data_IF_044921079895
#
_entry.id   IF_044921079895
#
_cell.length_a   1.000
_cell.length_b   1.000
_cell.length_c   1.000
_cell.angle_alpha   90.00
_cell.angle_beta   90.00
_cell.angle_gamma   90.00
#
_symmetry.space_group_name_H-M   'P 1'
#
loop_
_entity.id
_entity.type
_entity.pdbx_description
1 polymer ?
#
# COMPACT_ATOMS: atom_id res chain seq x y z
N UNK A 1 -5.29 64.62 -56.81
CA UNK A 1 -6.60 63.69 -56.08
C UNK A 1 -6.36 62.75 -55.69
N UNK A 2 -5.18 61.59 -55.37
CA UNK A 2 -4.62 60.28 -55.20
C UNK A 2 -4.67 60.06 -53.92
N UNK A 3 -4.84 60.45 -53.05
CA UNK A 3 -4.22 59.99 -51.46
C UNK A 3 -5.36 59.96 -50.37
N UNK A 4 -6.56 58.96 -50.57
CA UNK A 4 -7.29 58.99 -50.09
C UNK A 4 -8.09 57.64 -49.78
N UNK A 5 -7.69 56.92 -50.32
CA UNK A 5 -8.33 55.27 -50.09
C UNK A 5 -7.48 54.12 -49.68
N UNK A 6 -6.73 54.21 -48.86
CA UNK A 6 -5.39 53.62 -48.01
C UNK A 6 -5.70 53.65 -46.56
N UNK A 7 -6.73 54.24 -45.71
CA UNK A 7 -6.99 53.96 -44.31
C UNK A 7 -7.90 53.15 -43.97
N UNK A 8 -8.15 52.56 -44.59
CA UNK A 8 -9.67 51.43 -44.62
C UNK A 8 -9.31 49.91 -44.55
N UNK A 9 -8.10 49.55 -44.59
CA UNK A 9 -7.56 48.34 -44.84
C UNK A 9 -6.84 47.82 -43.65
N UNK A 10 -6.43 48.76 -42.80
CA UNK A 10 -5.76 48.42 -42.31
C UNK A 10 -6.17 48.12 -40.63
N UNK A 11 -7.46 48.37 -39.87
CA UNK A 11 -8.60 48.65 -39.66
C UNK A 11 -9.13 47.07 -39.29
N UNK A 12 -9.24 46.05 -39.87
CA UNK A 12 -9.95 45.07 -40.13
C UNK A 12 -9.02 43.20 -39.99
N UNK A 13 -8.14 43.83 -39.61
CA UNK A 13 -7.02 42.84 -39.15
C UNK A 13 -6.54 42.71 -37.64
N UNK A 14 -7.15 43.54 -37.11
CA UNK A 14 -6.58 43.83 -35.62
C UNK A 14 -8.15 42.93 -34.90
N UNK A 15 -8.93 42.96 -35.02
CA UNK A 15 -9.86 42.41 -34.57
C UNK A 15 -10.12 40.82 -34.99
N UNK A 16 -9.52 39.72 -35.55
CA UNK A 16 -9.23 38.67 -35.72
C UNK A 16 -8.59 37.70 -35.05
N UNK A 17 -7.60 38.28 -34.13
CA UNK A 17 -6.65 37.45 -33.68
C UNK A 17 -6.84 37.55 -31.79
N UNK A 18 -8.05 38.03 -31.63
CA UNK A 18 -8.34 38.29 -29.83
C UNK A 18 -9.34 36.85 -29.91
N UNK A 19 -9.29 35.81 -29.29
CA UNK A 19 -10.39 34.62 -28.73
C UNK A 19 -9.76 33.52 -29.16
N UNK A 20 -8.49 32.75 -28.96
CA UNK A 20 -8.25 31.11 -28.28
C UNK A 20 -7.61 31.60 -27.23
N UNK A 21 -8.28 32.01 -25.80
CA UNK A 21 -8.01 32.08 -24.95
C UNK A 21 -8.07 30.11 -24.29
N UNK A 22 -7.63 29.97 -24.86
CA UNK A 22 -7.78 27.95 -23.99
C UNK A 22 -7.72 28.24 -22.71
N UNK A 23 -9.27 27.84 -22.09
CA UNK A 23 -9.08 27.74 -20.35
C UNK A 23 -8.63 26.36 -20.54
N UNK A 24 -7.08 26.33 -20.02
CA UNK A 24 -6.49 25.19 -19.10
C UNK A 24 -7.34 25.23 -18.17
N UNK A 25 -8.53 24.88 -17.61
CA UNK A 25 -8.65 24.20 -16.53
C UNK A 25 -8.32 24.21 -15.75
N UNK A 26 -7.46 24.29 -14.74
CA UNK A 26 -6.28 24.27 -13.86
C UNK A 26 -7.01 23.27 -13.23
N UNK A 27 -7.22 21.56 -13.47
CA UNK A 27 -7.64 20.93 -12.20
C UNK A 27 -6.68 20.48 -11.19
N UNK A 28 -7.13 21.91 -10.42
CA UNK A 28 -6.68 21.78 -8.95
C UNK A 28 -6.65 20.25 -8.81
N UNK A 29 -5.38 20.10 -8.37
CA UNK A 29 -5.40 18.47 -7.87
C UNK A 29 -5.72 18.73 -6.39
N UNK A 30 -6.63 17.89 -5.75
CA UNK A 30 -7.37 17.79 -4.12
C UNK A 30 -5.82 18.11 -3.51
N UNK A 31 -5.87 18.97 -3.01
CA UNK A 31 -4.74 19.21 -1.56
C UNK A 31 -4.74 18.16 -0.79
N UNK A 32 -3.68 17.14 -0.88
CA UNK A 32 -4.06 16.19 0.34
C UNK A 32 -4.51 16.47 2.09
N UNK A 33 -5.31 15.68 2.10
CA UNK A 33 -6.02 15.78 3.51
C UNK A 33 -5.11 16.59 4.57
N UNK A 34 -5.03 17.35 5.63
CA UNK A 34 -4.70 17.71 7.03
C UNK A 34 -4.41 16.52 7.37
N UNK A 35 -2.86 16.38 8.35
CA UNK A 35 -2.84 15.00 9.18
C UNK A 35 -3.53 14.31 10.00
N UNK A 36 -4.32 15.68 10.66
CA UNK A 36 -5.46 14.91 11.53
C UNK A 36 -6.92 15.03 10.76
N UNK A 37 -7.14 14.93 9.75
CA UNK A 37 -8.11 14.36 8.84
C UNK A 37 -7.55 13.12 8.05
N UNK A 38 -6.30 12.94 8.16
CA UNK A 38 -6.02 11.08 7.48
C UNK A 38 -6.68 10.11 8.63
N UNK A 39 -6.89 8.87 7.84
CA UNK A 39 -7.51 7.97 8.17
C UNK A 39 -6.35 7.35 9.34
N UNK A 40 -6.62 6.53 10.30
CA UNK A 40 -5.85 6.08 10.80
C UNK A 40 -5.12 4.57 10.81
N UNK A 41 -3.92 4.37 10.56
CA UNK A 41 -3.51 3.22 9.89
C UNK A 41 -2.57 2.31 10.51
N UNK A 42 -2.61 1.32 11.32
CA UNK A 42 -1.22 0.46 12.18
C UNK A 42 -0.29 0.04 11.24
N UNK A 43 0.68 0.12 11.47
CA UNK A 43 1.82 -0.15 10.76
C UNK A 43 2.76 -1.47 11.75
N UNK A 44 2.45 -2.52 12.04
CA UNK A 44 3.60 -3.88 11.78
C UNK A 44 4.38 -4.31 10.93
N UNK A 45 5.33 -4.10 10.44
CA UNK A 45 6.43 -4.46 10.05
C UNK A 45 7.86 -5.01 10.36
N UNK A 46 8.51 -6.04 9.67
CA UNK A 46 9.53 -6.37 9.87
C UNK A 46 10.75 -5.57 8.33
N UNK A 47 10.23 -4.73 7.86
CA UNK A 47 10.99 -3.98 6.44
C UNK A 47 10.96 -2.69 7.08
N UNK A 48 12.80 -2.13 6.30
CA UNK A 48 13.55 -0.89 6.92
C UNK A 48 12.18 0.12 6.61
N UNK A 49 10.69 0.29 6.42
CA UNK A 49 10.01 1.45 6.08
C UNK A 49 9.93 2.40 6.53
N UNK A 50 10.24 2.32 7.69
CA UNK A 50 9.60 3.62 8.92
C UNK A 50 11.53 3.83 9.31
N UNK A 51 12.21 3.29 9.28
CA UNK A 51 13.60 3.91 9.22
C UNK A 51 14.45 2.64 8.54
N UNK A 52 15.09 3.21 7.80
CA UNK A 52 16.67 2.93 6.71
C UNK A 52 17.20 2.29 7.63
N UNK A 53 17.66 1.31 6.94
CA UNK A 53 18.98 0.29 7.58
C UNK A 53 20.26 0.86 7.80
N UNK A 54 20.48 2.18 7.28
CA UNK A 54 21.39 3.00 8.04
C UNK A 54 21.08 4.31 8.77
N UNK A 55 21.86 4.73 10.05
CA UNK A 55 21.70 5.84 10.72
C UNK A 55 21.86 6.48 10.26
N UNK A 56 21.53 7.46 9.45
CA UNK A 56 21.87 8.72 8.61
C UNK A 56 20.69 9.83 8.99
N UNK A 57 21.10 11.22 9.39
CA UNK A 57 20.47 12.21 9.40
C UNK A 57 19.63 12.15 8.00
N UNK A 58 19.45 11.96 6.96
CA UNK A 58 19.00 11.94 5.56
C UNK A 58 18.32 10.62 5.15
N UNK A 59 18.23 9.91 6.39
CA UNK A 59 17.68 8.81 5.91
C UNK A 59 15.69 9.27 6.74
N UNK A 60 14.85 9.64 5.59
CA UNK A 60 13.83 9.44 5.74
C UNK A 60 12.86 8.22 5.36
N UNK A 61 11.73 7.90 5.85
CA UNK A 61 11.59 6.45 5.39
C UNK A 61 11.26 6.11 3.98
N UNK A 62 10.57 4.90 3.55
CA UNK A 62 10.51 4.59 2.35
C UNK A 62 9.53 5.00 1.66
N UNK A 63 9.60 4.89 0.06
CA UNK A 63 8.62 5.51 -1.05
C UNK A 63 7.49 5.04 -0.44
N UNK A 64 7.47 3.55 -0.47
CA UNK A 64 6.50 3.45 0.27
C UNK A 64 5.77 3.65 1.52
N UNK A 65 6.47 4.32 2.63
CA UNK A 65 5.87 4.63 3.87
C UNK A 65 5.37 5.90 3.43
N UNK A 66 6.32 6.92 2.40
CA UNK A 66 6.07 8.59 1.71
C UNK A 66 4.51 8.01 1.07
N UNK A 67 4.22 7.04 0.79
CA UNK A 67 3.11 6.56 -0.26
C UNK A 67 1.84 6.69 0.44
N UNK A 68 1.93 5.62 1.50
CA UNK A 68 0.86 5.54 2.68
C UNK A 68 1.06 6.54 3.46
N UNK A 69 1.73 7.45 3.84
CA UNK A 69 1.18 8.88 4.23
C UNK A 69 0.70 10.14 3.92
N UNK A 70 0.48 10.28 2.69
CA UNK A 70 -0.58 10.68 1.73
C UNK A 70 -1.41 11.04 1.84
N UNK A 71 -2.00 9.25 2.38
CA UNK A 71 -3.70 9.36 2.92
C UNK A 71 -3.68 9.02 3.90
N UNK A 72 -3.20 8.55 4.84
CA UNK A 72 -2.70 7.73 6.11
C UNK A 72 -2.00 8.58 7.43
N UNK A 73 -3.10 8.59 8.34
CA UNK A 73 -2.14 8.85 9.62
C UNK A 73 -1.07 7.55 9.96
N UNK A 74 0.22 7.04 9.40
CA UNK A 74 0.51 5.99 9.92
C UNK A 74 0.97 5.73 11.68
N UNK A 75 0.97 4.92 11.95
CA UNK A 75 1.29 4.57 13.13
C UNK A 75 1.66 3.30 13.24
N UNK A 76 3.29 3.20 13.57
CA UNK A 76 4.23 2.16 13.96
C UNK A 76 3.48 1.77 14.80
N UNK A 77 3.32 0.24 14.96
CA UNK A 77 3.73 -0.64 16.28
C UNK A 77 4.71 -1.90 16.17
N UNK A 78 4.29 -2.46 17.43
CA UNK A 78 5.43 -3.44 17.42
C UNK A 78 4.86 -5.03 17.41
N UNK A 79 4.08 -5.44 17.88
CA UNK A 79 2.70 -5.81 18.04
C UNK A 79 1.61 -5.95 17.47
N UNK A 80 0.70 -7.07 17.46
CA UNK A 80 -0.11 -6.96 17.19
C UNK A 80 -1.80 -6.92 18.39
N UNK A 81 -1.04 -6.44 19.36
CA UNK A 81 -2.07 -6.93 20.39
C UNK A 81 -3.39 -5.87 20.94
N UNK A 82 -4.33 -6.41 21.61
CA UNK A 82 -5.29 -5.76 21.41
C UNK A 82 -5.10 -4.06 22.39
N UNK A 83 -3.86 -4.25 22.87
CA UNK A 83 -3.65 -2.52 23.28
C UNK A 83 -3.36 -1.85 21.99
N UNK A 84 -2.54 -2.07 21.24
CA UNK A 84 -1.95 -1.53 20.28
C UNK A 84 -2.91 -1.21 19.08
N UNK A 85 -3.76 -2.06 18.85
CA UNK A 85 -4.83 -2.30 18.07
C UNK A 85 -6.61 -1.21 18.55
N UNK A 86 -5.97 -1.25 20.00
CA UNK A 86 -7.70 0.07 20.41
C UNK A 86 -7.63 0.61 19.95
N UNK A 87 -8.86 1.44 19.08
CA UNK A 87 -8.96 2.80 18.25
C UNK A 87 -8.66 2.65 16.50
N UNK A 88 -7.98 1.53 16.18
CA UNK A 88 -7.58 1.03 14.90
C UNK A 88 -8.71 0.39 14.57
N UNK A 89 -9.25 0.61 13.33
CA UNK A 89 -9.83 0.03 12.50
C UNK A 89 -9.19 -0.35 11.18
N UNK A 90 -7.70 -0.05 10.59
CA UNK A 90 -7.09 -0.82 10.12
C UNK A 90 -6.05 -0.69 10.33
N UNK A 91 -4.94 -2.11 9.98
CA UNK A 91 -4.15 -2.60 10.11
C UNK A 91 -2.99 -2.98 8.82
N UNK A 92 -2.01 -2.82 8.22
CA UNK A 92 -1.11 -3.36 7.32
C UNK A 92 0.16 -3.84 7.98
N UNK A 93 -0.17 -4.96 7.90
CA UNK A 93 1.24 -6.07 8.07
C UNK A 93 2.50 -6.33 7.15
N UNK A 94 3.04 -5.47 6.77
CA UNK A 94 4.14 -5.51 5.92
C UNK A 94 5.17 -6.67 6.00
N UNK A 95 4.90 -7.95 5.72
CA UNK A 95 5.58 -9.13 5.80
C UNK A 95 6.53 -9.09 7.67
N UNK A 96 4.92 -8.89 8.52
CA UNK A 96 5.62 -8.73 9.73
C UNK A 96 6.58 -10.38 10.20
N UNK A 97 7.11 -9.96 11.67
CA UNK A 97 8.12 -11.11 12.07
C UNK A 97 6.78 -12.45 12.63
N UNK A 98 7.24 -13.43 13.07
CA UNK A 98 6.65 -14.10 13.56
C UNK A 98 5.67 -14.14 14.95
N UNK A 99 4.33 -13.70 15.20
CA UNK A 99 3.98 -13.42 16.09
C UNK A 99 3.35 -14.54 17.49
N UNK A 100 3.62 -14.58 18.82
CA UNK A 100 3.10 -15.46 19.75
C UNK A 100 1.84 -15.88 19.64
N UNK A 101 1.15 -16.87 19.20
CA UNK A 101 0.06 -17.58 19.46
C UNK A 101 -0.75 -17.02 20.15
N UNK A 102 -0.37 -16.08 21.32
CA UNK A 102 -1.72 -15.36 21.95
C UNK A 102 -1.84 -13.78 21.20
N UNK A 103 -1.08 -13.52 20.51
CA UNK A 103 -1.17 -11.97 20.17
C UNK A 103 -2.25 -12.67 18.59
N UNK A 104 -1.69 -13.46 18.41
CA UNK A 104 -2.29 -14.04 16.78
C UNK A 104 -3.98 -14.46 17.32
N UNK A 105 -4.36 -14.95 18.61
CA UNK A 105 -5.59 -14.44 19.02
C UNK A 105 -6.20 -13.41 19.06
N UNK A 106 -5.47 -12.46 19.78
CA UNK A 106 -6.07 -10.96 20.02
C UNK A 106 -6.14 -10.41 18.23
N UNK A 107 -5.56 -10.43 17.66
CA UNK A 107 -5.77 -10.11 16.32
C UNK A 107 -7.07 -10.92 15.50
N UNK A 108 -6.50 -11.98 16.10
CA UNK A 108 -8.45 -12.31 15.03
C UNK A 108 -9.43 -12.41 16.21
N UNK A 109 -9.41 -11.89 17.22
CA UNK A 109 -10.65 -11.63 17.70
C UNK A 109 -10.74 -9.91 17.27
N UNK A 110 -9.84 -9.06 17.39
CA UNK A 110 -9.71 -7.70 16.63
C UNK A 110 -10.36 -7.42 14.86
N UNK A 111 -9.81 -8.86 14.22
CA UNK A 111 -10.59 -8.65 12.98
C UNK A 111 -11.98 -9.20 13.22
N UNK A 112 -12.41 -10.31 13.92
CA UNK A 112 -13.60 -10.66 14.10
C UNK A 112 -15.03 -9.49 14.51
N UNK A 113 -14.01 -8.73 15.18
CA UNK A 113 -14.76 -7.72 15.95
C UNK A 113 -14.87 -5.97 14.87
N UNK A 114 -14.81 -6.53 13.30
CA UNK A 114 -14.65 -5.41 12.50
C UNK A 114 -13.45 -4.69 12.25
N UNK A 115 -12.29 -4.99 12.66
CA UNK A 115 -10.59 -4.93 12.38
C UNK A 115 -10.35 -5.28 10.56
N UNK A 116 -10.08 -4.38 10.16
CA UNK A 116 -9.82 -4.71 8.78
C UNK A 116 -8.06 -4.73 8.68
N UNK A 117 -7.33 -6.17 7.78
CA UNK A 117 -6.33 -6.09 7.82
C UNK A 117 -5.71 -6.51 6.61
N UNK A 118 -4.64 -6.39 6.11
CA UNK A 118 -3.88 -6.26 4.69
C UNK A 118 -3.06 -6.43 5.13
N UNK A 119 -2.14 -8.01 4.84
CA UNK A 119 -1.27 -8.69 5.53
C UNK A 119 -0.52 -8.88 3.85
N UNK A 120 0.74 -8.34 4.04
CA UNK A 120 1.91 -9.14 2.85
C UNK A 120 2.37 -10.57 3.40
N UNK A 121 2.53 -11.28 3.07
CA UNK A 121 2.97 -12.39 3.00
C UNK A 121 3.83 -12.88 2.48
N UNK A 122 5.12 -13.21 2.05
CA UNK A 122 5.84 -13.06 1.19
C UNK A 122 7.04 -14.73 1.81
N UNK A 123 6.53 -15.63 1.05
CA UNK A 123 7.28 -16.78 1.56
C UNK A 123 8.47 -17.24 0.70
N UNK A 124 9.11 -16.25 -0.03
CA UNK A 124 10.56 -16.07 -0.07
C UNK A 124 10.81 -14.68 -0.86
N UNK A 125 11.40 -13.87 0.74
CA UNK A 125 11.42 -12.36 0.30
C UNK A 125 12.74 -12.25 -0.23
N UNK A 126 13.15 -10.97 -1.38
CA UNK A 126 13.48 -11.15 -1.76
C UNK A 126 14.80 -9.77 -1.70
N UNK A 127 14.49 -8.54 -0.11
CA UNK A 127 15.00 -7.68 0.16
C UNK A 127 16.08 -7.65 0.45
N UNK A 128 16.79 -7.15 -0.02
CA UNK A 128 18.46 -6.92 0.10
C UNK A 128 18.44 -5.85 1.51
N UNK A 129 19.74 -6.58 2.30
CA UNK A 129 20.20 -5.96 3.75
C UNK A 129 21.23 -6.32 3.74
N UNK A 130 21.87 -5.19 4.18
CA UNK A 130 23.11 -5.42 5.02
C UNK A 130 23.53 -5.71 6.12
N UNK A 131 22.58 -6.15 7.15
CA UNK A 131 22.26 -6.63 8.08
C UNK A 131 23.10 -7.76 8.13
N UNK A 132 24.38 -8.34 8.86
CA UNK A 132 24.48 -9.51 8.88
C UNK A 132 23.11 -10.93 9.40
N UNK A 133 23.36 -11.92 9.15
CA UNK A 133 22.78 -13.00 8.97
C UNK A 133 22.31 -13.02 10.48
N UNK A 134 21.36 -12.99 11.04
CA UNK A 134 21.10 -13.42 12.56
C UNK A 134 20.79 -12.12 13.44
N UNK A 135 21.00 -10.99 12.65
CA UNK A 135 20.12 -9.52 13.09
C UNK A 135 19.36 -9.16 13.42
N UNK A 136 18.89 -9.47 14.72
CA UNK A 136 17.64 -9.51 14.72
C UNK A 136 16.49 -7.83 14.12
N UNK A 137 17.17 -7.46 13.53
CA UNK A 137 16.92 -5.94 12.56
C UNK A 137 16.65 -6.68 11.14
N UNK A 138 17.24 -7.11 10.94
CA UNK A 138 17.13 -7.99 9.40
C UNK A 138 16.02 -8.28 9.02
N UNK A 139 15.18 -8.37 8.04
CA UNK A 139 13.87 -8.69 7.57
C UNK A 139 13.84 -10.19 7.74
N UNK A 140 12.82 -11.14 7.83
CA UNK A 140 13.31 -12.32 7.87
C UNK A 140 13.09 -13.19 6.33
N UNK A 141 13.85 -14.24 5.95
CA UNK A 141 13.79 -14.35 4.21
C UNK A 141 12.55 -15.23 3.87
N UNK A 142 11.51 -15.51 5.07
CA UNK A 142 10.17 -15.65 4.49
C UNK A 142 9.02 -15.55 5.65
N UNK A 143 8.03 -15.24 5.27
CA UNK A 143 6.64 -15.03 6.40
C UNK A 143 6.45 -16.61 6.88
N UNK A 144 6.29 -16.77 8.24
CA UNK A 144 6.43 -17.34 9.38
C UNK A 144 4.71 -17.15 9.65
N UNK A 145 3.85 -18.20 8.52
CA UNK A 145 3.19 -18.29 9.11
C UNK A 145 2.87 -19.30 10.69
N UNK A 146 2.07 -18.45 11.30
CA UNK A 146 2.11 -19.61 12.37
C UNK A 146 0.67 -19.97 13.42
N UNK A 147 -0.10 -20.51 11.81
CA UNK A 147 -1.21 -20.74 12.18
C UNK A 147 -2.60 -19.81 11.67
N UNK A 148 -1.96 -18.65 11.49
CA UNK A 148 -3.46 -17.57 11.36
C UNK A 148 -4.17 -17.96 9.85
N UNK A 149 -3.30 -17.78 8.92
CA UNK A 149 -3.61 -18.01 8.10
C UNK A 149 -4.65 -19.12 7.35
N UNK A 150 -3.89 -20.73 7.91
CA UNK A 150 -4.51 -21.69 8.35
C UNK A 150 -6.04 -21.37 9.13
N UNK A 151 -5.82 -20.62 9.82
CA UNK A 151 -7.05 -20.33 10.62
C UNK A 151 -8.13 -19.77 10.34
N UNK A 152 -7.74 -18.89 9.15
CA UNK A 152 -8.92 -18.12 8.22
C UNK A 152 -9.17 -19.00 6.72
N UNK A 153 -8.61 -20.18 6.37
CA UNK A 153 -8.53 -20.79 5.43
C UNK A 153 -7.99 -20.86 4.29
N UNK A 154 -6.96 -20.27 4.49
CA UNK A 154 -5.83 -20.05 3.36
C UNK A 154 -4.20 -20.83 3.59
N UNK A 155 -4.19 -21.01 2.85
CA UNK A 155 -2.76 -21.41 2.57
C UNK A 155 -1.75 -20.50 1.41
N UNK A 156 -0.47 -20.44 2.06
CA UNK A 156 0.51 -19.80 1.73
C UNK A 156 1.12 -21.06 0.71
N UNK A 157 1.89 -20.90 -0.70
CA UNK A 157 2.87 -21.86 -1.03
C UNK A 157 3.83 -20.80 -1.99
N UNK A 158 5.07 -21.63 -2.34
CA UNK A 158 5.73 -20.56 -3.12
C UNK A 158 5.08 -20.52 -4.55
N UNK A 159 5.21 -19.52 -5.35
CA UNK A 159 4.76 -19.75 -6.42
C UNK A 159 5.35 -19.96 -7.74
N UNK A 160 5.26 -20.37 -8.80
CA UNK A 160 5.84 -19.95 -10.32
C UNK A 160 5.36 -18.67 -10.55
N UNK A 161 6.77 -18.53 -11.45
CA UNK A 161 5.95 -17.14 -12.49
C UNK A 161 4.61 -17.07 -13.27
N UNK A 162 4.40 -16.15 -12.38
CA UNK A 162 2.68 -16.24 -13.37
C UNK A 162 2.47 -14.93 -13.86
N UNK A 163 1.91 -14.37 -14.81
CA UNK A 163 1.48 -13.14 -14.73
C UNK A 163 0.83 -12.33 -13.90
N UNK A 164 1.86 -11.75 -13.17
CA UNK A 164 1.40 -10.98 -11.85
C UNK A 164 0.91 -8.89 -12.38
N UNK A 165 0.35 -8.68 -11.41
CA UNK A 165 0.04 -7.22 -11.42
C UNK A 165 1.01 -6.28 -10.91
N UNK A 166 2.20 -6.81 -10.52
CA UNK A 166 2.95 -5.99 -10.19
C UNK A 166 4.71 -6.87 -10.27
N UNK A 167 5.70 -6.39 -10.27
CA UNK A 167 7.31 -7.20 -10.62
C UNK A 167 7.79 -7.71 -9.54
N UNK A 168 7.30 -8.68 -9.16
CA UNK A 168 7.46 -9.72 -8.54
C UNK A 168 9.11 -10.67 -8.25
N UNK A 169 9.57 -10.43 -7.69
CA UNK A 169 10.56 -11.76 -8.36
C UNK A 169 10.42 -12.94 -7.94
N UNK A 170 9.89 -13.32 -6.59
CA UNK A 170 9.94 -14.64 -6.38
C UNK A 170 8.27 -14.56 -5.58
N UNK A 171 7.17 -14.86 -5.98
CA UNK A 171 5.98 -14.33 -5.70
C UNK A 171 5.32 -15.55 -5.33
N UNK A 172 4.31 -15.75 -3.90
CA UNK A 172 4.01 -16.82 -3.46
C UNK A 172 2.85 -16.83 -4.20
N UNK A 173 2.10 -18.36 -3.82
CA UNK A 173 0.51 -18.46 -4.14
C UNK A 173 -0.33 -18.66 -3.28
N UNK A 174 -1.40 -18.24 -2.83
CA UNK A 174 -2.84 -18.43 -2.49
C UNK A 174 -3.68 -19.01 -2.99
N UNK A 175 -4.07 -20.28 -1.54
CA UNK A 175 -5.61 -21.09 -2.20
C UNK A 175 -6.32 -20.76 -1.17
N UNK A 176 -7.39 -20.96 -1.29
CA UNK A 176 -8.34 -20.91 -0.09
C UNK A 176 -9.85 -21.77 -0.85
N UNK A 177 -10.79 -22.30 -0.30
CA UNK A 177 -11.95 -22.40 -0.14
C UNK A 177 -13.19 -21.68 0.41
N UNK A 178 -12.34 -20.90 1.01
CA UNK A 178 -13.39 -19.93 2.14
C UNK A 178 -13.39 -18.32 1.75
N UNK A 179 -12.63 -17.90 0.82
CA UNK A 179 -11.93 -16.60 0.87
C UNK A 179 -12.36 -16.66 -0.90
N UNK A 180 -12.24 -15.24 -1.23
CA UNK A 180 -12.54 -14.79 -2.84
C UNK A 180 -10.37 -14.99 -3.44
N UNK A 181 -10.36 -15.33 -4.03
CA UNK A 181 -8.88 -16.06 -4.76
C UNK A 181 -8.96 -15.07 -5.50
N UNK A 182 -7.79 -14.27 -6.44
CA UNK A 182 -7.99 -13.48 -7.11
C UNK A 182 -6.55 -13.04 -7.27
N UNK A 183 -6.29 -12.36 -8.87
CA UNK A 183 -4.51 -12.55 -9.50
C UNK A 183 -4.00 -14.25 -9.45
N UNK A 184 -4.82 -14.94 -9.71
CA UNK A 184 -4.41 -16.34 -10.10
C UNK A 184 -3.32 -16.42 -8.83
N UNK A 185 -4.03 -16.13 -7.69
CA UNK A 185 -3.78 -16.81 -6.08
C UNK A 185 -2.95 -15.57 -5.95
N UNK A 186 -2.70 -14.79 -6.36
CA UNK A 186 -1.18 -13.20 -5.96
C UNK A 186 -1.83 -12.95 -4.83
N UNK A 187 -3.67 -12.84 -5.12
CA UNK A 187 -4.40 -12.20 -3.65
C UNK A 187 -5.28 -13.36 -3.01
N UNK A 188 -5.60 -12.54 -1.76
CA UNK A 188 -6.96 -13.60 -1.15
C UNK A 188 -7.77 -12.55 -0.13
N UNK A 189 -8.81 -12.53 -0.38
CA UNK A 189 -10.17 -11.50 0.32
C UNK A 189 -10.80 -12.67 1.22
N UNK A 190 -10.66 -12.24 2.31
CA UNK A 190 -11.20 -13.11 3.60
C UNK A 190 -12.33 -12.25 4.21
N UNK A 191 -13.52 -12.57 4.67
CA UNK A 191 -14.50 -12.16 5.28
C UNK A 191 -14.07 -13.29 6.76
N UNK A 192 -13.87 -12.50 7.90
CA UNK A 192 -13.43 -13.02 9.10
C UNK A 192 -14.47 -12.21 10.01
N UNK A 193 -15.53 -12.87 10.75
CA UNK A 193 -16.26 -12.17 11.57
C UNK A 193 -16.95 -11.23 11.03
N UNK A 194 -16.97 -9.94 11.53
CA UNK A 194 -17.19 -8.62 10.68
C UNK A 194 -16.35 -7.85 10.29
N UNK A 195 -15.25 -8.25 10.27
CA UNK A 195 -14.14 -7.31 9.74
C UNK A 195 -13.91 -8.11 8.22
N UNK A 196 -12.36 -8.28 7.87
CA UNK A 196 -11.74 -8.25 6.39
C UNK A 196 -10.15 -8.36 7.03
N UNK A 197 -9.74 -9.79 5.81
CA UNK A 197 -8.75 -9.92 5.90
C UNK A 197 -7.99 -10.13 4.31
N UNK A 198 -7.07 -9.23 3.98
CA UNK A 198 -6.76 -9.20 2.45
C UNK A 198 -5.53 -10.02 2.43
N UNK A 199 -4.83 -10.79 2.36
CA UNK A 199 -3.31 -11.08 2.06
C UNK A 199 -2.98 -10.84 0.20
N UNK A 200 -1.86 -10.69 0.21
CA UNK A 200 -0.95 -10.24 -0.76
C UNK A 200 0.26 -11.34 -0.57
N UNK A 201 0.73 -12.62 -1.53
CA UNK A 201 1.50 -13.25 -1.15
C UNK A 201 3.01 -13.01 -1.76
N UNK A 202 3.24 -11.41 -1.63
CA UNK A 202 4.63 -10.20 -1.71
C UNK A 202 4.46 -9.96 -1.23
N UNK A 203 5.89 -9.24 -0.73
CA UNK A 203 5.85 -8.26 0.03
C UNK A 203 7.51 -7.24 -0.55
N UNK A 204 7.61 -7.32 -1.58
CA UNK A 204 9.29 -7.06 -2.13
C UNK A 204 8.78 -5.70 -3.43
N UNK A 205 7.25 -6.09 -3.71
CA UNK A 205 6.55 -5.33 -4.41
C UNK A 205 6.70 -3.48 -4.00
N UNK A 206 6.94 -3.73 -2.51
CA UNK A 206 6.92 -2.41 -1.68
C UNK A 206 8.01 -1.47 -1.99
N UNK A 207 9.45 -2.16 -2.36
CA UNK A 207 10.83 -1.66 -2.85
C UNK A 207 10.36 -1.45 -3.97
N UNK A 208 9.26 -1.39 -5.04
CA UNK A 208 9.11 -1.56 -6.27
C UNK A 208 8.89 0.15 -7.03
N UNK A 209 8.05 0.40 -7.99
CA UNK A 209 7.77 1.17 -8.56
C UNK A 209 6.66 1.98 -8.02
N UNK A 210 6.20 3.21 -8.91
CA UNK A 210 4.67 4.06 -8.32
C UNK A 210 3.81 2.85 -8.60
N UNK A 211 3.53 2.15 -9.63
CA UNK A 211 2.42 1.11 -9.85
C UNK A 211 2.38 0.24 -8.87
N UNK A 212 3.53 -0.56 -8.28
CA UNK A 212 3.43 -1.85 -7.19
C UNK A 212 2.70 -0.90 -6.02
N UNK A 213 3.15 0.13 -5.76
CA UNK A 213 2.41 1.00 -4.64
C UNK A 213 1.33 1.50 -4.96
N UNK A 214 0.58 1.18 -5.76
CA UNK A 214 -0.86 2.14 -6.42
C UNK A 214 -2.00 0.35 -6.05
N UNK A 215 -1.34 -0.62 -6.49
CA UNK A 215 -1.47 -1.90 -5.93
C UNK A 215 -1.76 -2.27 -4.20
N UNK A 216 -0.55 -1.18 -3.35
CA UNK A 216 -0.82 -1.49 -1.87
C UNK A 216 -2.02 -0.45 -1.47
N UNK A 217 -1.82 0.69 -2.11
CA UNK A 217 -3.31 1.87 -1.44
C UNK A 217 -4.53 1.12 -2.23
N UNK A 218 -5.01 0.81 -3.22
CA UNK A 218 -5.73 0.31 -4.05
C UNK A 218 -6.61 -1.01 -3.27
N UNK A 219 -5.64 -1.75 -2.40
CA UNK A 219 -6.27 -2.79 -1.81
C UNK A 219 -6.89 -2.58 -0.35
N UNK A 220 -5.71 -1.60 0.40
CA UNK A 220 -6.31 -0.51 1.67
C UNK A 220 -7.54 0.25 1.62
N UNK A 221 -7.69 0.94 0.30
CA UNK A 221 -8.54 1.59 0.21
C UNK A 221 -10.22 0.78 -0.18
N UNK A 222 -10.18 -0.43 -0.99
CA UNK A 222 -10.88 -1.70 -1.03
C UNK A 222 -11.07 -2.22 0.64
N UNK A 223 -10.49 -2.17 1.25
CA UNK A 223 -10.83 -2.49 2.59
C UNK A 223 -11.26 -1.60 3.19
N UNK A 224 -11.36 -0.51 3.29
CA UNK A 224 -12.01 1.05 3.87
C UNK A 224 -13.25 1.01 3.79
N UNK A 225 -13.32 0.75 1.92
CA UNK A 225 -14.74 1.15 1.42
C UNK A 225 -15.88 0.36 1.50
N UNK A 226 -15.91 -0.70 2.36
CA UNK A 226 -16.75 -2.23 2.49
C UNK A 226 -16.60 -2.77 3.51
#
# INVERSE_FOLDING_TARGET
>A
MIARRWWAVATLLVAAGGGIAVAIADREVPAAPAPAERPALALLTSLPLVFGESFGLQSGGSAALSRLEQRYSVRPIAVADSASLKGQRLLLMAHPRAQPAELLVELDEWVRGGGRVLLLADPRLSWESKRPIGDPLRPPPAFADTGLLAHWGVELTEGNDSELPVEAVTPGKLASRLCEVAANGFIVRCRVGQGRATIIADADFLNGGQKDLDLLMSELERLESR
#
